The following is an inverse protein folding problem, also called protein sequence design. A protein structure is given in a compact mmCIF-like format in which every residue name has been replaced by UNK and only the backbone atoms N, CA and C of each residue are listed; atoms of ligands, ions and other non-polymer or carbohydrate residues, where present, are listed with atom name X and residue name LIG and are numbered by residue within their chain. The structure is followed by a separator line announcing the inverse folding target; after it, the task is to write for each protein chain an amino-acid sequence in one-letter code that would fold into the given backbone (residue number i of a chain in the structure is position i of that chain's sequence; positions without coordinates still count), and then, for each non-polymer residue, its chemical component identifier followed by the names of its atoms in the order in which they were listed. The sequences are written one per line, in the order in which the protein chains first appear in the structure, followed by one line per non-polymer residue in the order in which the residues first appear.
data_IF_362951883934
#
_entry.id   IF_362951883934
#
_cell.length_a   1.000
_cell.length_b   1.000
_cell.length_c   1.000
_cell.angle_alpha   90.00
_cell.angle_beta   90.00
_cell.angle_gamma   90.00
#
_symmetry.space_group_name_H-M   'P 1'
#
loop_
_entity.id
_entity.type
_entity.pdbx_description
1 polymer ?
#
# COMPACT_ATOMS: atom_id res chain seq x y z
N UNK A 1 -10.81 -5.98 -8.16
CA UNK A 1 -10.41 -5.55 -6.89
C UNK A 1 -10.44 -6.61 -5.91
N UNK A 2 -9.24 -7.36 -5.19
CA UNK A 2 -9.37 -7.57 -4.10
C UNK A 2 -7.87 -7.00 -2.88
N UNK A 3 -8.19 -7.00 -1.37
CA UNK A 3 -7.37 -6.52 -0.87
C UNK A 3 -7.15 -7.85 0.42
N UNK A 4 -5.66 -8.20 0.68
CA UNK A 4 -4.83 -8.72 1.88
C UNK A 4 -4.23 -7.82 2.41
N UNK A 5 -4.09 -8.37 3.79
CA UNK A 5 -3.23 -7.53 5.03
C UNK A 5 -2.24 -9.23 4.97
N UNK A 6 -0.79 -8.83 5.00
CA UNK A 6 -0.34 -9.73 5.94
C UNK A 6 -0.19 -10.11 7.41
N UNK A 7 -0.02 -11.13 7.44
CA UNK A 7 -0.05 -10.98 9.43
C UNK A 7 1.46 -11.15 9.78
N UNK A 8 1.54 -10.24 11.30
CA UNK A 8 2.82 -9.99 11.97
C UNK A 8 4.00 -10.02 11.38
N UNK A 9 4.03 -8.72 10.54
CA UNK A 9 4.98 -8.62 9.21
C UNK A 9 6.71 -8.80 10.14
N UNK A 10 6.08 -7.55 10.89
CA UNK A 10 7.53 -7.84 11.65
C UNK A 10 7.92 -8.73 12.53
N UNK A 11 7.49 -9.57 12.89
CA UNK A 11 7.90 -10.88 13.16
C UNK A 11 8.18 -11.85 12.56
N UNK A 12 7.69 -11.82 11.54
CA UNK A 12 8.52 -13.00 9.91
C UNK A 12 9.85 -12.41 10.31
N UNK A 13 9.84 -11.18 10.26
CA UNK A 13 11.81 -10.81 10.04
C UNK A 13 12.84 -10.89 11.20
N UNK A 14 13.62 -12.09 11.48
CA UNK A 14 14.80 -12.21 12.14
C UNK A 14 15.69 -11.17 12.07
N UNK A 15 16.25 -10.56 13.54
CA UNK A 15 17.23 -9.52 14.21
C UNK A 15 18.32 -10.61 14.45
N UNK A 16 19.70 -10.47 13.70
CA UNK A 16 20.89 -10.85 13.50
C UNK A 16 20.61 -10.76 15.19
N UNK A 17 21.55 -12.16 15.63
CA UNK A 17 21.83 -12.47 17.43
C UNK A 17 22.55 -10.48 17.80
N UNK A 18 23.78 -10.54 16.97
CA UNK A 18 24.45 -9.08 17.35
C UNK A 18 23.32 -7.79 17.84
N UNK A 19 22.15 -8.18 17.37
CA UNK A 19 20.97 -6.91 17.81
C UNK A 19 20.58 -7.59 18.83
N UNK A 20 20.40 -8.32 19.48
CA UNK A 20 19.25 -9.10 20.28
C UNK A 20 19.29 -7.97 21.79
N UNK A 21 20.43 -7.85 22.27
CA UNK A 21 20.75 -6.93 23.05
C UNK A 21 20.29 -5.20 23.23
N UNK A 22 19.89 -5.06 21.91
CA UNK A 22 19.03 -4.15 22.23
C UNK A 22 17.53 -4.10 21.73
N UNK A 23 17.18 -5.32 21.56
CA UNK A 23 15.75 -5.82 21.11
C UNK A 23 15.00 -6.06 22.84
N UNK A 24 15.27 -5.39 23.91
CA UNK A 24 15.11 -6.18 25.21
C UNK A 24 13.64 -5.78 25.65
N UNK A 25 13.22 -6.53 25.61
CA UNK A 25 11.47 -5.72 25.93
C UNK A 25 11.08 -6.07 27.38
N UNK A 26 10.55 -5.37 28.25
CA UNK A 26 10.00 -5.45 29.61
C UNK A 26 8.72 -5.79 29.64
N UNK A 27 7.98 -6.91 29.86
CA UNK A 27 6.63 -7.68 30.14
C UNK A 27 6.33 -7.15 31.72
N UNK A 28 6.73 -7.26 32.29
CA UNK A 28 5.87 -6.89 33.86
C UNK A 28 7.68 -5.94 34.57
N UNK A 29 7.11 -5.51 35.90
CA UNK A 29 8.17 -5.14 36.75
C UNK A 29 9.73 -5.85 36.99
N UNK A 30 9.23 -7.22 37.10
CA UNK A 30 10.37 -8.23 37.21
C UNK A 30 10.62 -9.39 36.08
N UNK A 31 10.23 -9.34 34.87
CA UNK A 31 10.43 -9.67 33.33
C UNK A 31 10.88 -9.23 32.14
N UNK A 32 11.54 -9.39 32.11
CA UNK A 32 12.00 -9.18 30.25
C UNK A 32 12.50 -10.04 29.57
N UNK A 33 12.14 -9.56 28.05
CA UNK A 33 12.50 -10.86 27.55
C UNK A 33 13.25 -10.30 26.00
N UNK A 34 13.87 -11.04 25.26
CA UNK A 34 14.74 -10.71 24.18
C UNK A 34 13.73 -10.74 23.07
N UNK A 35 13.12 -9.72 22.42
CA UNK A 35 12.42 -9.68 20.78
C UNK A 35 13.67 -10.29 19.84
N UNK A 36 13.52 -11.56 19.53
CA UNK A 36 14.48 -11.90 18.20
C UNK A 36 13.93 -11.58 17.13
N UNK A 37 12.57 -11.07 17.04
CA UNK A 37 12.12 -10.08 15.35
C UNK A 37 12.52 -9.00 15.42
N UNK A 38 11.98 -8.33 14.36
CA UNK A 38 11.97 -6.70 14.38
C UNK A 38 10.76 -6.29 14.92
N UNK A 39 11.06 -5.34 15.74
CA UNK A 39 10.30 -4.45 16.62
C UNK A 39 9.65 -3.50 15.83
N UNK A 40 8.37 -3.73 15.93
CA UNK A 40 6.90 -2.80 16.09
C UNK A 40 7.00 -1.26 16.89
N UNK A 41 7.17 -0.27 15.61
CA UNK A 41 7.31 0.96 15.80
C UNK A 41 8.96 1.42 15.95
N UNK A 42 9.84 0.56 15.85
CA UNK A 42 10.94 0.68 15.35
C UNK A 42 11.22 1.56 14.50
N UNK A 43 12.37 2.87 13.67
CA UNK A 43 11.64 3.60 12.82
C UNK A 43 12.48 2.96 11.62
N UNK A 44 13.36 1.81 12.07
CA UNK A 44 13.75 1.06 10.50
C UNK A 44 13.09 0.19 9.97
N UNK A 45 11.93 -0.58 10.80
CA UNK A 45 11.43 -1.86 11.07
C UNK A 45 10.61 -1.54 9.69
N UNK A 46 9.45 -0.60 9.27
CA UNK A 46 9.07 -0.25 8.03
C UNK A 46 9.77 -0.46 6.84
N UNK A 47 11.07 0.02 6.77
CA UNK A 47 12.19 -0.17 5.62
C UNK A 47 12.85 -1.61 5.95
N UNK A 48 13.23 -2.14 6.39
CA UNK A 48 13.28 -3.50 6.32
C UNK A 48 12.36 -4.51 5.81
N UNK A 49 11.15 -4.31 6.39
CA UNK A 49 10.19 -5.11 5.72
C UNK A 49 9.73 -5.12 4.42
N UNK A 50 9.63 -3.37 4.07
CA UNK A 50 9.33 -2.79 2.92
C UNK A 50 10.36 -3.49 1.67
N UNK A 51 11.79 -3.75 1.91
CA UNK A 51 12.37 -4.72 1.16
C UNK A 51 11.90 -5.95 0.38
N UNK A 52 11.38 -6.34 1.39
CA UNK A 52 11.00 -8.06 1.50
C UNK A 52 9.54 -8.28 1.13
N UNK A 53 8.93 -7.40 1.12
CA UNK A 53 7.96 -7.26 0.61
C UNK A 53 7.70 -6.90 -1.14
N UNK A 54 8.77 -5.68 -1.42
CA UNK A 54 8.91 -5.58 -2.55
C UNK A 54 9.42 -7.14 -3.70
N UNK A 55 10.00 -7.67 -2.55
CA UNK A 55 10.57 -8.93 -3.32
C UNK A 55 9.07 -9.86 -3.33
N UNK A 56 8.34 -10.18 -2.41
CA UNK A 56 7.30 -10.78 -2.64
C UNK A 56 6.48 -10.06 -4.08
N UNK A 57 6.19 -9.28 -3.95
CA UNK A 57 5.61 -8.56 -5.08
C UNK A 57 5.77 -8.68 -5.99
N UNK A 58 7.24 -8.18 -6.71
CA UNK A 58 8.20 -9.15 -7.98
C UNK A 58 7.70 -10.06 -8.19
N UNK A 59 8.01 -11.25 -7.35
CA UNK A 59 8.23 -12.19 -7.42
C UNK A 59 6.19 -13.03 -7.89
N UNK A 60 5.13 -12.67 -7.28
CA UNK A 60 4.05 -12.20 -7.60
C UNK A 60 3.92 -11.84 -9.49
N UNK A 61 4.35 -11.04 -9.49
CA UNK A 61 4.08 -10.11 -11.06
C UNK A 61 4.94 -11.54 -11.66
N UNK A 62 6.16 -11.81 -11.60
CA UNK A 62 7.01 -12.88 -12.64
C UNK A 62 6.45 -14.01 -12.61
N UNK A 63 5.68 -13.90 -11.50
CA UNK A 63 4.06 -15.68 -11.96
C UNK A 63 2.90 -15.19 -12.78
N UNK A 64 2.76 -13.70 -12.99
CA UNK A 64 1.69 -13.33 -13.94
C UNK A 64 0.89 -12.73 -12.96
N UNK A 65 0.79 -12.78 -11.78
CA UNK A 65 -0.59 -12.16 -11.13
C UNK A 65 -0.32 -10.64 -10.91
N UNK A 66 -1.34 -9.78 -11.43
CA UNK A 66 -1.23 -8.42 -11.39
C UNK A 66 -2.59 -7.94 -11.95
N UNK A 67 -2.72 -6.53 -11.93
CA UNK A 67 -1.75 -5.58 -11.38
C UNK A 67 -2.10 -5.58 -10.07
N UNK A 68 -0.92 -5.30 -8.98
CA UNK A 68 -0.83 -5.41 -7.79
C UNK A 68 -0.19 -4.50 -7.32
N UNK A 69 -0.28 -3.95 -6.30
CA UNK A 69 0.54 -2.73 -5.14
C UNK A 69 0.18 -2.87 -3.83
N UNK A 70 1.13 -2.60 -2.99
CA UNK A 70 1.09 -2.58 -1.50
C UNK A 70 1.60 -1.43 -0.99
N UNK A 71 1.28 -1.03 0.43
CA UNK A 71 1.94 -0.45 1.22
C UNK A 71 2.15 -0.73 2.27
N UNK A 72 3.40 -1.15 2.71
CA UNK A 72 3.91 -1.81 3.60
C UNK A 72 2.97 -3.42 3.58
N UNK A 73 2.36 -3.63 4.69
CA UNK A 73 1.73 -4.83 5.04
C UNK A 73 0.55 -5.14 3.98
N UNK A 74 -0.34 -4.18 3.78
CA UNK A 74 -1.44 -3.73 3.23
C UNK A 74 -1.23 -4.23 1.46
N UNK A 75 -1.94 -4.99 1.38
CA UNK A 75 -1.84 -5.47 -0.62
C UNK A 75 -3.46 -5.42 -1.38
N UNK A 76 -2.97 -4.91 -2.50
CA UNK A 76 -4.29 -4.45 -3.19
C UNK A 76 -3.68 -5.16 -4.85
N UNK A 77 -5.12 -6.17 -5.24
CA UNK A 77 -4.63 -6.79 -6.24
C UNK A 77 -5.94 -6.47 -7.54
N UNK A 78 -5.67 -6.02 -8.52
CA UNK A 78 -6.26 -5.94 -9.78
C UNK A 78 -6.57 -7.56 -10.89
N UNK A 79 -7.71 -7.99 -10.98
CA UNK A 79 -7.37 -8.87 -11.78
C UNK A 79 -8.32 -8.62 -13.42
N UNK A 80 -7.71 -8.47 -14.81
CA UNK A 80 -8.03 -7.97 -15.77
C UNK A 80 -9.05 -9.78 -16.66
N UNK A 81 -9.88 -8.67 -16.80
CA UNK A 81 -10.44 -10.10 -17.91
C UNK A 81 -9.96 -10.73 -19.08
N UNK A 82 -10.29 -12.22 -19.22
CA UNK A 82 -9.15 -12.98 -20.22
C UNK A 82 -9.33 -12.38 -20.98
N UNK A 83 -10.56 -11.87 -21.59
CA UNK A 83 -10.81 -10.92 -23.48
C UNK A 83 -10.18 -9.97 -23.30
N UNK A 84 -9.67 -9.11 -22.27
CA UNK A 84 -8.79 -7.94 -22.60
C UNK A 84 -7.47 -8.34 -22.46
N UNK A 85 -6.85 -9.56 -21.34
CA UNK A 85 -5.63 -9.77 -21.41
C UNK A 85 -4.59 -9.46 -22.01
N UNK A 86 -4.86 -9.97 -23.53
CA UNK A 86 -4.10 -9.84 -24.44
C UNK A 86 -3.88 -8.03 -25.26
N UNK A 87 -4.90 -7.62 -25.16
CA UNK A 87 -4.80 -6.00 -25.50
C UNK A 87 -3.89 -5.45 -24.04
N UNK A 88 -4.50 -5.79 -22.83
CA UNK A 88 -3.43 -5.51 -22.09
C UNK A 88 -2.56 -5.61 -22.02
N UNK A 89 -2.20 -6.57 -21.98
CA UNK A 89 -0.12 -7.10 -21.66
C UNK A 89 0.61 -6.30 -23.22
N UNK A 90 -0.17 -6.47 -24.59
CA UNK A 90 0.26 -4.98 -25.43
C UNK A 90 0.24 -3.54 -24.85
N UNK A 91 -0.19 -3.07 -24.22
CA UNK A 91 0.28 -1.63 -23.86
C UNK A 91 0.47 -1.60 -22.82
N UNK A 92 1.29 -2.64 -22.01
CA UNK A 92 1.99 -2.92 -20.81
C UNK A 92 3.73 -2.83 -21.65
N UNK A 93 3.84 -3.82 -22.51
CA UNK A 93 4.84 -3.84 -23.61
C UNK A 93 5.27 -2.51 -24.01
N UNK A 94 4.14 -2.12 -24.76
CA UNK A 94 4.47 -0.53 -25.06
C UNK A 94 5.00 0.53 -24.37
N UNK A 95 4.19 0.50 -22.94
CA UNK A 95 4.84 1.68 -21.98
C UNK A 95 6.27 0.97 -21.45
N UNK A 96 6.37 -0.62 -21.25
CA UNK A 96 7.95 -0.67 -20.83
C UNK A 96 8.81 -0.46 -21.77
N UNK A 97 8.80 -0.48 -23.41
CA UNK A 97 9.53 0.03 -23.93
C UNK A 97 10.11 1.85 -24.14
N UNK A 98 8.74 2.23 -23.96
CA UNK A 98 8.92 3.81 -24.04
C UNK A 98 9.65 4.15 -22.71
N UNK A 99 9.13 3.52 -21.47
CA UNK A 99 10.20 3.74 -19.95
C UNK A 99 11.86 3.43 -20.32
N UNK A 100 11.77 2.39 -21.18
CA UNK A 100 13.47 2.06 -21.30
C UNK A 100 14.27 3.26 -21.86
N UNK A 101 13.94 4.14 -22.66
CA UNK A 101 14.11 5.36 -22.80
C UNK A 101 14.37 6.38 -22.37
N UNK A 102 13.59 6.54 -20.98
CA UNK A 102 13.57 7.87 -20.23
C UNK A 102 14.60 7.54 -18.95
N UNK A 103 15.02 8.96 -18.74
CA UNK A 103 15.55 8.75 -17.46
C UNK A 103 14.78 8.76 -16.38
N UNK A 104 14.59 7.93 -15.59
CA UNK A 104 13.68 7.74 -14.27
C UNK A 104 14.12 7.84 -13.31
N UNK A 105 13.17 8.60 -12.52
CA UNK A 105 14.27 9.04 -11.07
C UNK A 105 13.19 7.40 -10.46
N UNK A 106 14.41 7.20 -9.71
CA UNK A 106 14.16 6.22 -8.32
C UNK A 106 14.15 6.76 -6.96
N UNK A 107 12.87 6.03 -6.64
CA UNK A 107 12.39 6.77 -4.97
C UNK A 107 12.52 5.49 -4.38
N UNK A 108 13.45 4.42 -3.18
CA UNK A 108 13.28 3.56 -3.26
C UNK A 108 13.45 2.68 -4.15
N UNK A 109 12.38 1.47 -3.90
CA UNK A 109 12.38 0.06 -5.30
C UNK A 109 11.08 0.92 -6.11
N UNK A 110 10.53 1.96 -5.99
CA UNK A 110 10.01 2.47 -6.91
C UNK A 110 10.32 3.09 -7.94
N UNK A 111 9.82 2.96 -9.34
CA UNK A 111 10.38 3.93 -10.51
C UNK A 111 8.94 4.90 -10.65
N UNK A 112 9.47 5.66 -11.10
CA UNK A 112 8.43 6.51 -11.13
C UNK A 112 8.89 7.65 -12.34
N UNK A 113 7.52 7.03 -13.31
CA UNK A 113 7.83 7.86 -14.55
C UNK A 113 6.67 8.97 -14.29
N UNK A 114 7.16 9.88 -15.06
CA UNK A 114 6.63 11.52 -15.94
C UNK A 114 6.06 11.20 -17.25
N UNK A 115 5.02 10.87 -17.42
CA UNK A 115 4.10 10.91 -18.65
C UNK A 115 3.91 12.04 -18.93
N UNK A 116 2.99 11.76 -20.22
CA UNK A 116 2.47 13.67 -20.89
C UNK A 116 2.15 14.22 -19.95
N UNK A 117 2.64 15.66 -20.88
CA UNK A 117 2.26 16.76 -20.22
C UNK A 117 0.80 17.12 -20.43
N UNK A 118 -0.32 16.89 -19.39
CA UNK A 118 -1.82 17.38 -19.93
C UNK A 118 -2.04 18.89 -20.17
N UNK A 119 -3.31 19.50 -20.49
CA UNK A 119 -4.05 20.12 -21.31
C UNK A 119 -3.63 21.25 -19.75
N UNK A 120 -3.90 20.73 -18.90
CA UNK A 120 -4.59 21.50 -17.59
C UNK A 120 -2.62 21.77 -16.89
N UNK A 121 -1.90 21.57 -17.59
CA UNK A 121 -0.36 21.91 -16.73
C UNK A 121 0.59 20.68 -15.90
N UNK A 122 -0.85 19.80 -15.57
CA UNK A 122 0.00 18.59 -14.52
C UNK A 122 0.40 17.47 -15.56
N UNK A 123 1.70 17.39 -14.75
CA UNK A 123 2.34 15.85 -15.68
C UNK A 123 1.82 14.56 -14.78
N UNK A 124 1.68 13.51 -15.98
CA UNK A 124 0.98 12.12 -15.52
C UNK A 124 1.83 11.33 -14.83
N UNK A 125 2.00 10.71 -13.72
CA UNK A 125 3.30 10.63 -13.38
C UNK A 125 2.51 8.92 -13.05
N UNK A 126 3.21 7.95 -13.13
CA UNK A 126 3.11 6.69 -13.25
C UNK A 126 3.91 6.26 -12.09
N UNK A 127 3.65 5.07 -11.04
CA UNK A 127 5.12 4.26 -10.24
C UNK A 127 4.64 3.07 -10.96
N UNK A 128 4.50 2.67 -12.02
CA UNK A 128 3.99 0.91 -12.55
C UNK A 128 5.52 0.06 -12.60
N UNK A 129 5.50 -1.00 -12.78
CA UNK A 129 6.39 -2.18 -13.31
C UNK A 129 5.14 -2.95 -14.40
N UNK A 130 5.98 -2.36 -15.61
CA UNK A 130 5.56 -2.89 -16.59
C UNK A 130 6.23 -4.71 -17.07
N UNK A 131 7.29 -4.85 -16.26
CA UNK A 131 8.56 -5.90 -16.77
C UNK A 131 8.06 -7.16 -17.07
N UNK A 132 6.64 -7.57 -16.21
CA UNK A 132 6.44 -8.78 -16.13
C UNK A 132 4.69 -9.16 -17.09
N UNK A 133 4.46 -9.32 -18.26
CA UNK A 133 2.73 -9.53 -18.75
C UNK A 133 2.11 -10.65 -17.77
N UNK A 134 1.32 -9.65 -17.37
CA UNK A 134 -0.26 -11.51 -16.62
C UNK A 134 -0.44 -12.02 -17.89
N UNK A 135 -0.22 -13.34 -16.63
CA UNK A 135 -0.78 -14.51 -17.52
C UNK A 135 -2.30 -14.67 -17.15
N UNK A 136 -2.87 -15.61 -17.52
CA UNK A 136 -4.09 -16.67 -17.59
C UNK A 136 -3.63 -17.79 -17.15
N UNK A 137 -4.02 -17.83 -15.85
CA UNK A 137 -4.01 -18.62 -14.69
C UNK A 137 -5.11 -19.51 -14.79
N UNK A 138 -6.17 -19.46 -15.72
CA UNK A 138 -7.42 -19.81 -15.33
C UNK A 138 -7.90 -21.52 -15.68
N UNK A 139 -6.48 -21.87 -15.79
CA UNK A 139 -6.40 -23.73 -16.16
C UNK A 139 -5.73 -24.09 -14.52
N UNK A 140 -5.26 -23.15 -13.68
CA UNK A 140 -4.40 -23.85 -12.71
C UNK A 140 -5.25 -24.50 -11.36
N UNK A 141 -6.61 -24.04 -10.99
CA UNK A 141 -7.44 -24.37 -9.97
C UNK A 141 -9.22 -24.32 -10.69
N UNK A 142 -9.75 -25.30 -10.06
CA UNK A 142 -11.04 -25.62 -9.80
C UNK A 142 -11.90 -23.31 -9.82
N UNK A 143 -12.52 -23.00 -10.20
CA UNK A 143 -12.78 -21.81 -10.30
C UNK A 143 -14.45 -21.51 -10.30
N UNK A 144 -14.99 -21.09 -9.71
CA UNK A 144 -16.40 -20.31 -10.06
C UNK A 144 -16.73 -20.00 -11.72
N UNK A 145 -18.03 -20.21 -11.91
CA UNK A 145 -18.15 -19.43 -13.26
C UNK A 145 -17.91 -18.33 -13.37
N UNK A 146 -17.77 -17.63 -12.47
CA UNK A 146 -17.38 -16.19 -12.04
C UNK A 146 -16.01 -15.83 -12.08
N UNK A 147 -15.18 -16.20 -12.10
CA UNK A 147 -13.50 -16.46 -11.73
C UNK A 147 -12.73 -16.83 -13.12
N UNK A 148 -13.49 -17.71 -13.98
CA UNK A 148 -12.86 -18.20 -14.79
C UNK A 148 -13.17 -17.05 -16.11
N UNK A 149 -13.54 -15.88 -16.07
CA UNK A 149 -13.77 -14.69 -16.89
C UNK A 149 -12.44 -14.00 -16.28
N UNK A 150 -11.61 -14.21 -15.64
CA UNK A 150 -10.46 -13.47 -15.13
C UNK A 150 -9.07 -13.99 -15.06
N UNK A 151 -8.29 -13.36 -15.26
CA UNK A 151 -6.85 -13.78 -15.22
C UNK A 151 -6.73 -15.08 -14.21
N UNK A 152 -6.87 -14.25 -13.03
CA UNK A 152 -6.56 -15.54 -11.60
C UNK A 152 -7.58 -14.76 -10.68
N UNK A 153 -7.60 -15.73 -9.46
CA UNK A 153 -8.19 -15.21 -8.25
C UNK A 153 -7.17 -15.58 -7.24
N UNK A 154 -8.00 -15.41 -5.83
CA UNK A 154 -7.02 -15.63 -4.64
C UNK A 154 -6.69 -16.48 -4.58
N UNK A 155 -6.93 -17.68 -5.06
CA UNK A 155 -6.36 -19.23 -4.88
C UNK A 155 -5.02 -19.43 -5.43
N UNK A 156 -4.82 -18.65 -6.61
CA UNK A 156 -3.59 -18.74 -7.47
C UNK A 156 -2.56 -17.36 -6.95
N UNK A 157 -3.14 -16.27 -6.10
CA UNK A 157 -1.92 -16.10 -5.08
C UNK A 157 -1.79 -16.77 -3.77
N UNK A 158 -2.90 -17.22 -3.06
CA UNK A 158 -2.81 -18.12 -2.18
C UNK A 158 -1.61 -19.33 -2.41
N UNK A 159 -1.27 -19.96 -3.79
CA UNK A 159 -0.44 -21.18 -4.11
C UNK A 159 0.96 -20.51 -3.76
N UNK A 160 1.31 -19.57 -4.69
CA UNK A 160 2.54 -18.85 -4.92
C UNK A 160 2.85 -17.90 -3.22
N UNK A 161 2.09 -17.75 -2.41
CA UNK A 161 1.85 -16.90 -1.39
C UNK A 161 2.52 -17.81 -0.48
N UNK A 162 1.88 -19.56 -0.30
CA UNK A 162 2.23 -20.40 0.46
C UNK A 162 4.10 -21.19 0.13
N UNK A 163 4.52 -20.46 -1.24
CA UNK A 163 5.75 -21.24 -1.67
C UNK A 163 6.91 -20.38 -1.12
N UNK A 164 6.19 -19.29 -0.94
CA UNK A 164 7.18 -18.00 -0.04
C UNK A 164 6.83 -17.75 1.41
N UNK A 165 6.05 -17.93 2.29
CA UNK A 165 5.76 -18.50 3.55
C UNK A 165 5.11 -17.29 3.88
N UNK A 166 4.36 -16.36 2.74
CA UNK A 166 3.53 -15.17 3.31
C UNK A 166 2.51 -15.54 4.35
N UNK A 167 2.45 -15.15 5.15
CA UNK A 167 1.41 -15.21 5.98
C UNK A 167 0.17 -14.25 5.59
N UNK A 168 -0.99 -14.59 5.27
CA UNK A 168 -1.98 -14.19 5.45
C UNK A 168 -2.88 -13.65 6.21
N UNK A 169 -3.24 -12.57 6.83
CA UNK A 169 -4.61 -12.17 7.55
C UNK A 169 -6.08 -12.32 7.38
N UNK A 170 -6.33 -13.92 7.26
CA UNK A 170 -7.33 -14.16 6.35
C UNK A 170 -8.75 -13.45 7.03
N UNK A 171 -8.75 -12.73 7.95
CA UNK A 171 -9.88 -12.59 8.77
C UNK A 171 -9.88 -10.39 8.04
N UNK A 172 -9.16 -10.55 7.67
CA UNK A 172 -8.98 -8.99 7.03
C UNK A 172 -9.13 -9.09 5.26
N UNK A 173 -8.84 -10.41 5.00
CA UNK A 173 -9.21 -10.48 3.42
C UNK A 173 -10.42 -9.96 2.85
N UNK A 174 -10.42 -8.79 1.70
CA UNK A 174 -11.71 -8.49 1.05
C UNK A 174 -11.52 -9.29 -0.36
N UNK A 175 -12.34 -10.01 -0.67
CA UNK A 175 -12.23 -10.75 -1.93
C UNK A 175 -12.57 -10.36 -3.28
N UNK A 176 -12.57 -10.61 -4.23
CA UNK A 176 -12.41 -9.39 -5.90
C UNK A 176 -13.76 -9.45 -5.56
N UNK A 177 -14.08 -7.29 -5.64
CA UNK A 177 -15.32 -6.62 -6.41
C UNK A 177 -14.50 -5.25 -7.14
N UNK A 178 -16.02 -4.52 -7.37
CA UNK A 178 -16.03 -3.37 -8.75
C UNK A 178 -15.58 -2.17 -6.92
N UNK A 179 -16.19 -2.92 -5.72
CA UNK A 179 -15.74 -1.66 -4.76
C UNK A 179 -15.17 -2.66 -3.56
N UNK A 180 -13.92 -1.94 -3.05
CA UNK A 180 -12.81 -2.24 -2.13
C UNK A 180 -12.54 -1.13 -1.06
N UNK A 181 -12.21 -1.45 0.42
CA UNK A 181 -11.10 -0.42 1.12
C UNK A 181 -10.05 -0.63 0.84
N UNK A 182 -9.35 0.16 0.53
CA UNK A 182 -7.65 0.26 0.54
C UNK A 182 -7.26 1.01 1.20
N UNK A 183 -6.24 1.02 2.38
CA UNK A 183 -5.43 2.68 3.09
C UNK A 183 -6.54 3.34 3.39
N UNK A 184 -7.33 2.55 3.56
CA UNK A 184 -8.56 3.76 4.30
C UNK A 184 -9.83 4.56 3.52
N UNK A 185 -9.11 4.61 1.69
CA UNK A 185 -10.29 4.85 0.78
C UNK A 185 -10.88 3.63 0.73
N UNK A 186 -12.19 4.39 0.27
CA UNK A 186 -13.38 3.41 -1.02
C UNK A 186 -13.09 3.61 -1.98
N UNK A 187 -12.36 2.44 -2.87
CA UNK A 187 -12.06 2.21 -4.57
C UNK A 187 -13.37 1.93 -5.11
N UNK A 188 -13.69 2.52 -5.93
CA UNK A 188 -14.58 1.70 -7.02
C UNK A 188 -14.55 2.43 -8.49
N UNK A 189 -14.12 1.05 -9.00
CA UNK A 189 -13.86 0.69 -10.28
C UNK A 189 -14.73 0.99 -11.55
N UNK A 190 -16.08 0.76 -11.09
CA UNK A 190 -17.27 0.92 -12.01
C UNK A 190 -17.33 2.29 -11.94
N UNK A 191 -17.18 3.26 -10.95
CA UNK A 191 -17.56 4.54 -11.25
C UNK A 191 -16.26 5.56 -11.60
N UNK A 192 -15.18 5.11 -11.21
CA UNK A 192 -13.94 5.46 -10.98
C UNK A 192 -13.49 6.36 -10.14
N UNK A 193 -14.09 6.07 -9.46
CA UNK A 193 -13.83 6.84 -8.38
C UNK A 193 -13.03 6.79 -6.73
N UNK A 194 -12.41 7.32 -6.22
CA UNK A 194 -11.71 7.05 -4.78
C UNK A 194 -12.14 8.68 -4.23
N UNK A 195 -12.85 8.00 -2.52
CA UNK A 195 -13.03 8.44 -1.44
C UNK A 195 -12.66 7.94 -0.36
N UNK A 196 -12.77 8.88 0.42
CA UNK A 196 -12.71 8.33 2.31
C UNK A 196 -13.86 7.05 2.36
N UNK A 197 -13.41 6.24 3.11
CA UNK A 197 -14.08 5.26 3.94
C UNK A 197 -14.73 6.12 4.90
N UNK A 198 -16.22 5.75 5.09
CA UNK A 198 -17.14 6.44 6.03
C UNK A 198 -16.43 6.37 7.59
N UNK A 199 -15.66 5.80 7.82
CA UNK A 199 -14.77 5.12 9.53
C UNK A 199 -13.74 6.48 9.07
N UNK A 200 -13.08 6.35 8.49
CA UNK A 200 -12.09 7.83 8.07
C UNK A 200 -12.90 9.40 8.07
N UNK A 201 -13.95 9.50 7.64
CA UNK A 201 -14.83 10.86 7.26
C UNK A 201 -14.99 10.96 9.04
N UNK A 202 -15.38 9.83 9.53
CA UNK A 202 -15.99 10.44 11.15
C UNK A 202 -15.16 10.39 12.10
N UNK A 203 -13.80 9.64 11.60
CA UNK A 203 -12.39 10.17 12.66
C UNK A 203 -11.96 11.56 12.62
N UNK A 204 -12.07 11.70 11.41
CA UNK A 204 -11.27 13.13 11.10
C UNK A 204 -12.52 14.15 11.54
N UNK A 205 -14.12 13.61 11.24
CA UNK A 205 -14.38 15.09 11.60
C UNK A 205 -14.43 15.48 12.68
N UNK A 206 -14.21 14.14 13.72
CA UNK A 206 -14.35 14.06 15.81
C UNK A 206 -12.81 14.84 16.02
N UNK A 207 -11.89 14.70 14.89
CA UNK A 207 -10.49 15.19 15.22
C UNK A 207 -10.19 16.82 14.84
N UNK A 208 -11.02 17.20 13.89
CA UNK A 208 -11.64 18.62 13.74
C UNK A 208 -12.38 19.18 14.63
N UNK A 209 -13.16 18.46 15.41
CA UNK A 209 -14.40 19.39 16.32
C UNK A 209 -13.10 19.71 17.46
N UNK A 210 -12.53 18.08 18.12
CA UNK A 210 -11.82 18.27 19.28
C UNK A 210 -10.98 19.07 19.18
N UNK A 211 -10.25 19.32 18.01
CA UNK A 211 -9.17 20.71 18.00
C UNK A 211 -9.95 22.26 18.23
N UNK A 212 -11.08 22.55 17.37
CA UNK A 212 -11.87 23.89 18.11
C UNK A 212 -12.58 23.62 19.03
N UNK A 213 -12.29 22.74 19.87
CA UNK A 213 -13.06 22.96 21.17
C UNK A 213 -11.97 23.60 22.32
N UNK A 214 -10.75 23.03 21.65
CA UNK A 214 -9.33 23.67 22.19
C UNK A 214 -8.88 24.84 22.57
N UNK A 215 -8.69 25.86 23.53
CA UNK A 215 -8.35 27.01 23.08
C UNK A 215 -6.51 27.05 23.58
N UNK A 216 -6.02 26.05 23.70
CA UNK A 216 -4.32 25.51 23.32
C UNK A 216 -4.32 24.23 23.05
N UNK A 217 -3.38 23.96 21.89
CA UNK A 217 -2.56 22.80 21.75
C UNK A 217 -1.01 22.74 21.74
N UNK A 218 -0.55 21.44 21.97
CA UNK A 218 0.61 20.66 22.24
C UNK A 218 1.11 20.38 20.95
N UNK A 219 2.40 20.08 20.79
CA UNK A 219 2.95 19.64 19.73
C UNK A 219 2.28 18.09 19.12
N UNK A 220 1.82 17.26 19.99
CA UNK A 220 1.40 15.99 19.65
C UNK A 220 -0.17 16.65 19.43
N UNK A 221 -1.05 17.15 19.73
CA UNK A 221 -2.01 17.40 19.22
C UNK A 221 -1.75 17.80 17.33
N UNK A 222 -0.91 18.86 17.59
CA UNK A 222 -0.91 19.12 15.79
C UNK A 222 -0.17 18.30 15.28
N UNK A 223 0.34 17.42 15.28
CA UNK A 223 1.25 16.27 14.74
C UNK A 223 0.08 15.33 14.46
N UNK A 224 -0.80 14.71 14.89
CA UNK A 224 -1.61 14.10 15.44
C UNK A 224 -2.78 14.68 13.92
N UNK A 225 -3.89 16.20 14.67
CA UNK A 225 -4.22 16.37 13.36
C UNK A 225 -3.81 16.23 12.18
N UNK A 226 -2.57 17.21 12.12
CA UNK A 226 -1.77 17.03 10.81
C UNK A 226 -1.55 15.61 10.03
N UNK A 227 -1.53 14.44 10.70
CA UNK A 227 -1.33 13.16 9.98
C UNK A 227 -2.57 12.97 9.57
N UNK A 228 -3.76 13.40 10.09
CA UNK A 228 -5.29 12.83 9.75
C UNK A 228 -5.06 13.34 8.58
N UNK A 229 -4.86 14.81 8.46
CA UNK A 229 -5.61 15.38 7.04
C UNK A 229 -4.44 15.37 6.38
N UNK A 230 -3.39 15.07 6.33
CA UNK A 230 -2.57 14.89 5.59
C UNK A 230 -3.18 13.89 4.99
N UNK A 231 -3.40 13.07 5.26
CA UNK A 231 -4.09 11.75 4.38
C UNK A 231 -4.91 11.89 3.75
N UNK A 232 -5.63 12.79 4.21
CA UNK A 232 -7.05 12.70 3.50
C UNK A 232 -6.48 13.88 1.76
N UNK A 233 -5.98 14.90 2.18
CA UNK A 233 -5.50 15.70 0.99
C UNK A 233 -5.50 15.14 -0.22
N UNK A 234 -4.78 13.83 -0.55
CA UNK A 234 -4.76 13.58 -1.77
C UNK A 234 -5.97 13.60 -2.65
N UNK A 235 -7.28 13.49 -1.66
CA UNK A 235 -8.30 12.94 -2.88
C UNK A 235 -9.19 14.13 -2.47
N UNK A 236 -9.24 15.55 -1.67
CA UNK A 236 -9.33 16.65 -1.68
C UNK A 236 -8.73 17.68 -2.78
N UNK A 237 -9.42 18.43 -3.39
CA UNK A 237 -9.47 19.71 -4.35
C UNK A 237 -8.49 20.64 -3.47
N UNK A 238 -7.31 20.48 -3.71
CA UNK A 238 -6.92 21.82 -2.94
C UNK A 238 -6.22 21.53 -1.04
N UNK A 239 -6.66 20.13 -1.25
CA UNK A 239 -6.79 19.75 0.41
C UNK A 239 -4.79 20.07 0.91
N UNK A 240 -4.02 19.46 0.26
CA UNK A 240 -2.52 20.67 0.77
C UNK A 240 -2.30 22.03 1.17
N UNK A 241 -2.80 22.76 0.42
CA UNK A 241 -3.24 24.16 0.92
C UNK A 241 -3.44 24.48 2.10
N UNK A 242 -4.90 23.62 1.97
CA UNK A 242 -5.22 23.78 3.82
C UNK A 242 -4.62 23.36 4.82
N UNK A 243 -2.93 23.02 4.40
CA UNK A 243 -2.16 22.33 5.62
C UNK A 243 -1.19 23.27 6.38
N UNK A 244 -1.16 24.42 5.57
CA UNK A 244 -0.30 24.88 5.59
C UNK A 244 0.38 25.89 7.59
N UNK A 245 -1.23 26.08 7.67
CA UNK A 245 -1.11 26.62 8.82
C UNK A 245 -0.77 25.38 10.31
N UNK A 246 -1.19 24.43 9.81
CA UNK A 246 -0.51 22.96 10.65
C UNK A 246 0.91 23.08 10.71
N UNK A 247 1.24 23.20 9.44
CA UNK A 247 2.73 23.35 8.83
C UNK A 247 3.31 24.24 9.73
N UNK A 248 3.15 25.07 9.72
CA UNK A 248 3.93 26.62 10.21
C UNK A 248 3.69 26.19 11.53
N UNK A 249 2.76 25.74 12.84
CA UNK A 249 2.82 25.40 14.17
C UNK A 249 3.49 24.23 14.45
N UNK A 250 4.21 23.24 13.01
CA UNK A 250 5.05 21.93 13.31
C UNK A 250 6.19 22.21 13.20
N UNK A 251 6.70 23.56 12.14
CA UNK A 251 8.25 23.88 12.62
C UNK A 251 8.16 24.94 13.70
N UNK A 252 7.68 25.87 13.92
CA UNK A 252 7.82 26.23 15.30
C UNK A 252 8.00 25.43 16.62
N UNK A 253 6.96 24.59 16.53
CA UNK A 253 7.12 24.08 18.13
C UNK A 253 8.56 22.55 17.84
N UNK A 254 8.57 22.70 16.66
CA UNK A 254 10.10 22.09 17.08
C UNK A 254 11.65 22.67 17.11
N UNK A 255 11.70 23.94 17.69
CA UNK A 255 12.50 24.71 18.14
C UNK A 255 12.29 24.96 19.32
#
# INVERSE_FOLDING_TARGET
MATRDVAEVYQTVPLHPSQWPAAVVQISDSQACIDTCVAFGASPSCGVYGQIANAGVEILRASGIGPLDKWVDDHIFFRIPCAHLHDYNIAQLKWNEEIKHTETPHTGSQIYFSGTLREDGTTEEFSEDCSHPIKDLTTNSMRSCEDEQFSYNLSDIDEISAKLGIPWEITKDQPFANSTIYIGFVWDLKACTVALSPAKIDKYTKAIQDWLSRTRHNLKHVQELYGKLLHAAPILQQGCAYLTGLESMLTTCAK
#
